data_IF_143399723732
#
_entry.id   IF_143399723732
#
_cell.length_a   1.000
_cell.length_b   1.000
_cell.length_c   1.000
_cell.angle_alpha   90.00
_cell.angle_beta   90.00
_cell.angle_gamma   90.00
#
_symmetry.space_group_name_H-M   'P 1'
#
loop_
_entity.id
_entity.type
_entity.pdbx_description
1 polymer ?
#
# COMPACT_ATOMS: atom_id res chain seq x y z
N UNK A 1 -10.46 -4.80 19.15
CA UNK A 1 -11.25 -3.24 18.91
C UNK A 1 -10.20 -2.77 18.18
N UNK A 2 -9.37 -3.05 19.10
CA UNK A 2 -7.78 -2.04 17.90
C UNK A 2 -7.77 -2.66 16.54
N UNK A 3 -7.92 -3.63 15.94
CA UNK A 3 -8.42 -4.57 14.82
C UNK A 3 -9.35 -3.45 14.04
N UNK A 4 -10.24 -3.17 14.17
CA UNK A 4 -11.19 -2.22 14.03
C UNK A 4 -11.01 -0.83 13.78
N UNK A 5 -10.71 0.07 14.91
CA UNK A 5 -10.25 1.16 14.66
C UNK A 5 -9.16 1.32 13.70
N UNK A 6 -7.98 0.77 13.63
CA UNK A 6 -6.88 0.43 12.29
C UNK A 6 -7.73 0.16 10.90
N UNK A 7 -8.57 -0.85 10.70
CA UNK A 7 -9.19 -0.94 9.71
C UNK A 7 -9.84 0.65 9.32
N UNK A 8 -10.65 1.06 10.10
CA UNK A 8 -11.37 2.77 9.84
C UNK A 8 -9.83 4.14 9.33
N UNK A 9 -8.88 4.02 10.43
CA UNK A 9 -8.00 4.34 10.09
C UNK A 9 -7.37 4.53 8.53
N UNK A 10 -6.64 3.36 8.74
CA UNK A 10 -6.45 2.64 7.01
C UNK A 10 -7.47 3.41 5.93
N UNK A 11 -8.16 2.82 5.83
CA UNK A 11 -9.50 3.57 5.35
C UNK A 11 -9.30 5.27 5.05
N UNK A 12 -9.42 5.76 6.08
CA UNK A 12 -9.49 7.12 6.02
C UNK A 12 -7.95 7.69 5.36
N UNK A 13 -6.83 7.16 5.82
CA UNK A 13 -5.88 7.57 5.27
C UNK A 13 -5.27 7.51 4.03
N UNK A 14 -5.82 5.92 3.57
CA UNK A 14 -5.59 5.89 1.72
C UNK A 14 -6.61 6.43 1.20
N UNK A 15 -8.06 6.82 1.44
CA UNK A 15 -9.30 7.77 0.94
C UNK A 15 -8.53 9.28 0.66
N UNK A 16 -7.85 9.34 1.48
CA UNK A 16 -7.45 10.90 1.78
C UNK A 16 -6.06 11.28 0.57
N UNK A 17 -5.40 9.82 0.68
CA UNK A 17 -4.30 9.70 -0.65
C UNK A 17 -4.84 9.56 -2.19
N UNK A 18 -5.96 8.93 -2.20
CA UNK A 18 -6.66 9.06 -3.22
C UNK A 18 -7.62 10.37 -3.62
N UNK A 19 -7.92 10.69 -2.47
CA UNK A 19 -8.65 12.07 -2.79
C UNK A 19 -7.22 13.08 -3.37
N UNK A 20 -6.18 13.48 -2.64
CA UNK A 20 -5.21 14.26 -3.28
C UNK A 20 -4.45 13.99 -4.34
N UNK A 21 -5.03 12.44 -4.88
CA UNK A 21 -4.54 12.12 -6.42
C UNK A 21 -5.79 13.09 -7.40
N UNK A 22 -6.95 12.57 -7.47
CA UNK A 22 -8.16 12.68 -7.61
C UNK A 22 -7.95 14.37 -7.80
N UNK A 23 -8.09 15.21 -6.67
CA UNK A 23 -7.79 16.85 -6.84
C UNK A 23 -6.57 17.74 -7.81
N UNK A 24 -5.14 16.41 -7.77
CA UNK A 24 -4.30 17.12 -8.22
C UNK A 24 -4.40 16.60 -10.14
N UNK A 25 -5.42 15.52 -10.59
CA UNK A 25 -5.84 15.02 -11.60
C UNK A 25 -7.07 15.70 -12.10
N UNK A 26 -7.27 16.95 -11.35
CA UNK A 26 -8.04 17.61 -11.60
C UNK A 26 -9.70 17.11 -11.87
N UNK A 27 -10.20 16.07 -11.16
CA UNK A 27 -11.51 15.25 -11.23
C UNK A 27 -12.41 16.14 -10.83
N UNK A 28 -13.52 16.13 -11.12
CA UNK A 28 -14.73 16.43 -10.47
C UNK A 28 -14.72 15.69 -9.14
N UNK A 29 -15.76 16.75 -8.41
CA UNK A 29 -16.22 16.46 -6.92
C UNK A 29 -16.72 14.42 -6.78
N UNK A 30 -17.36 14.12 -7.71
CA UNK A 30 -17.59 12.70 -8.01
C UNK A 30 -16.47 11.58 -8.40
N UNK A 31 -15.55 11.87 -9.04
CA UNK A 31 -14.19 11.45 -9.87
C UNK A 31 -13.58 11.34 -7.74
N UNK A 32 -13.32 12.72 -7.56
CA UNK A 32 -12.56 12.93 -6.39
C UNK A 32 -12.97 11.49 -5.22
N UNK A 33 -14.53 11.62 -5.08
CA UNK A 33 -14.74 10.47 -4.30
C UNK A 33 -14.44 9.33 -4.34
N UNK A 34 -15.00 9.06 -5.89
CA UNK A 34 -14.55 7.79 -6.41
C UNK A 34 -13.44 6.79 -6.50
N UNK A 35 -12.42 8.03 -6.70
CA UNK A 35 -11.35 7.74 -6.32
C UNK A 35 -10.46 7.55 -5.17
N UNK A 36 -11.14 8.24 -3.84
CA UNK A 36 -11.22 8.14 -2.58
C UNK A 36 -11.41 6.66 -1.88
N UNK A 37 -12.44 6.24 -2.21
CA UNK A 37 -13.32 5.25 -2.01
C UNK A 37 -12.51 3.79 -2.38
N UNK A 38 -12.62 4.15 -3.59
CA UNK A 38 -12.02 2.79 -4.21
C UNK A 38 -10.89 2.63 -3.91
N UNK A 39 -9.75 3.84 -3.35
CA UNK A 39 -8.18 3.74 -2.76
C UNK A 39 -8.56 3.12 -1.43
N UNK A 40 -9.53 3.71 -0.32
CA UNK A 40 -9.24 3.00 0.85
C UNK A 40 -9.89 1.63 1.00
N UNK A 41 -11.12 1.26 0.24
CA UNK A 41 -11.53 0.00 0.33
C UNK A 41 -11.10 -1.09 -0.33
N UNK A 42 -10.58 -1.19 -1.34
CA UNK A 42 -10.17 -1.33 -2.09
C UNK A 42 -9.16 -2.95 -1.94
N UNK A 43 -8.26 -2.64 -1.16
CA UNK A 43 -6.93 -3.37 -0.99
C UNK A 43 -8.01 -4.20 0.24
N UNK A 44 -9.30 -4.00 1.06
CA UNK A 44 -9.86 -4.73 2.21
C UNK A 44 -10.82 -5.91 1.14
N UNK A 45 -11.24 -5.02 -0.16
CA UNK A 45 -12.23 -6.18 -1.07
C UNK A 45 -11.36 -7.31 -1.77
N UNK A 46 -10.20 -6.91 -2.08
CA UNK A 46 -9.36 -7.73 -2.44
C UNK A 46 -8.78 -8.84 -1.61
N UNK A 47 -8.77 -8.56 -0.33
CA UNK A 47 -8.34 -9.52 0.69
C UNK A 47 -9.41 -10.31 1.15
N UNK A 48 -10.84 -10.13 1.44
CA UNK A 48 -11.91 -10.74 1.70
C UNK A 48 -12.22 -11.62 0.64
N UNK A 49 -11.76 -11.23 -1.17
CA UNK A 49 -12.39 -11.91 -2.24
C UNK A 49 -11.26 -13.03 -1.94
N UNK A 50 -10.01 -12.92 -1.53
CA UNK A 50 -9.12 -13.67 -1.32
C UNK A 50 -9.01 -14.93 -0.29
N UNK A 51 -9.87 -14.20 0.90
CA UNK A 51 -9.92 -15.07 1.88
C UNK A 51 -11.59 -15.83 1.93
N UNK A 52 -12.30 -15.90 0.67
CA UNK A 52 -13.36 -15.95 0.54
C UNK A 52 -14.60 -16.05 1.20
N UNK A 53 -14.49 -14.32 1.90
CA UNK A 53 -15.59 -14.17 3.01
C UNK A 53 -16.72 -13.09 1.52
N UNK A 54 -17.88 -13.54 1.37
CA UNK A 54 -18.86 -12.81 0.98
C UNK A 54 -20.05 -12.60 1.63
N UNK A 55 -20.81 -11.22 1.54
CA UNK A 55 -20.03 -10.20 0.71
C UNK A 55 -18.71 -9.65 1.18
N UNK A 56 -18.01 -8.92 0.51
CA UNK A 56 -16.65 -8.44 1.39
C UNK A 56 -17.07 -7.50 2.65
N UNK A 57 -16.38 -7.29 3.60
CA UNK A 57 -16.54 -6.76 5.04
C UNK A 57 -16.74 -5.03 4.35
N UNK A 58 -16.44 -4.59 3.25
CA UNK A 58 -16.65 -3.25 2.41
C UNK A 58 -18.02 -2.67 2.40
N UNK A 59 -18.46 -4.15 1.88
CA UNK A 59 -20.51 -3.76 1.28
C UNK A 59 -21.23 -4.31 2.32
N UNK A 60 -20.77 -4.45 3.58
CA UNK A 60 -21.66 -5.59 4.58
C UNK A 60 -22.14 -4.18 5.88
N UNK A 61 -21.58 -2.95 5.40
CA UNK A 61 -22.30 -2.23 6.19
C UNK A 61 -21.73 -0.41 5.85
N UNK A 62 -23.01 0.75 6.01
CA UNK A 62 -22.36 2.06 5.95
C UNK A 62 -20.84 2.64 6.10
N UNK A 63 -20.72 1.89 7.20
CA UNK A 63 -19.27 2.52 8.14
C UNK A 63 -17.83 2.96 7.19
N UNK A 64 -17.28 1.96 6.62
CA UNK A 64 -16.37 2.22 5.25
C UNK A 64 -16.83 3.11 4.62
N UNK A 65 -17.57 3.35 4.07
CA UNK A 65 -17.74 4.04 3.00
C UNK A 65 -18.03 5.30 3.16
N UNK A 66 -18.29 5.11 4.62
CA UNK A 66 -19.13 6.92 5.48
C UNK A 66 -17.46 7.30 5.63
N UNK A 67 -16.41 6.73 6.05
CA UNK A 67 -15.35 6.99 6.47
C UNK A 67 -14.15 7.37 5.49
N UNK A 68 -14.43 7.25 4.39
CA UNK A 68 -13.83 7.31 3.10
C UNK A 68 -14.28 8.31 2.45
N UNK A 69 -15.71 8.77 2.53
CA UNK A 69 -16.66 9.72 2.17
C UNK A 69 -16.38 11.28 2.71
N UNK A 70 -16.14 11.12 4.44
CA UNK A 70 -15.19 11.82 5.54
C UNK A 70 -14.20 12.53 4.73
N UNK A 71 -13.25 11.62 5.00
CA UNK A 71 -11.69 11.49 3.92
C UNK A 71 -11.65 12.41 2.87
N UNK A 72 -12.61 11.94 1.88
CA UNK A 72 -12.74 12.92 0.41
C UNK A 72 -13.40 14.01 0.78
N UNK A 73 -14.27 14.26 1.58
CA UNK A 73 -14.66 15.40 1.86
C UNK A 73 -13.81 16.61 2.27
N UNK A 74 -13.19 16.12 3.22
CA UNK A 74 -11.98 16.76 3.87
C UNK A 74 -11.03 17.11 3.21
N UNK A 75 -10.53 16.29 2.43
CA UNK A 75 -9.30 16.42 1.22
C UNK A 75 -9.54 17.70 0.69
N UNK A 76 -10.88 17.11 -0.26
CA UNK A 76 -11.42 18.00 -1.35
C UNK A 76 -11.90 19.54 -1.14
N UNK A 77 -12.25 19.83 0.72
CA UNK A 77 -12.33 21.24 0.91
C UNK A 77 -10.92 22.03 1.30
N UNK A 78 -9.70 21.21 1.94
CA UNK A 78 -8.87 21.48 2.31
C UNK A 78 -7.65 21.01 1.54
N UNK A 79 -7.16 21.16 0.26
CA UNK A 79 -6.20 20.46 -0.48
C UNK A 79 -5.58 21.53 -0.88
N UNK A 80 -6.02 22.98 -0.46
CA UNK A 80 -5.06 24.28 -1.17
C UNK A 80 -4.03 24.21 0.35
N UNK A 81 -4.29 23.54 1.22
CA UNK A 81 -3.51 23.56 2.38
C UNK A 81 -2.13 23.02 2.05
N UNK A 82 -2.70 21.57 1.03
CA UNK A 82 -1.19 20.80 0.88
C UNK A 82 -0.70 21.17 -0.32
N UNK A 83 0.34 22.33 0.23
CA UNK A 83 1.16 22.73 -1.04
C UNK A 83 2.87 22.46 -1.46
N UNK A 84 2.24 20.51 -0.92
CA UNK A 84 3.31 20.15 -1.21
C UNK A 84 2.23 18.64 -2.11
N UNK A 85 1.10 18.68 -2.10
CA UNK A 85 0.12 17.28 -2.25
C UNK A 85 1.11 16.16 -2.80
N UNK A 86 2.20 16.07 -3.33
CA UNK A 86 2.65 14.62 -4.18
C UNK A 86 3.53 14.06 -2.65
N UNK A 87 3.79 14.66 -1.91
CA UNK A 87 4.71 14.35 -0.31
C UNK A 87 3.73 13.99 0.47
N UNK A 88 2.50 14.93 0.28
CA UNK A 88 1.71 14.07 1.41
C UNK A 88 1.01 12.87 0.61
N UNK A 89 0.25 12.81 -0.19
CA UNK A 89 0.56 11.18 -0.98
C UNK A 89 1.26 10.66 -0.53
N UNK A 90 2.70 10.80 -0.35
CA UNK A 90 4.04 9.94 -0.38
C UNK A 90 3.56 9.06 1.43
N UNK A 91 3.23 9.71 1.63
CA UNK A 91 3.00 9.65 3.52
C UNK A 91 2.21 9.15 4.00
N UNK A 92 0.91 9.62 3.38
CA UNK A 92 -0.25 9.11 3.85
C UNK A 92 -0.07 7.87 3.40
N UNK A 93 0.22 7.20 2.20
CA UNK A 93 0.12 5.74 1.41
C UNK A 93 1.12 5.23 2.27
N UNK A 94 2.14 5.73 2.51
CA UNK A 94 3.05 4.92 3.92
C UNK A 94 2.44 4.49 5.18
N UNK A 95 1.44 5.05 5.43
CA UNK A 95 1.31 5.18 6.52
C UNK A 95 -0.10 3.85 6.65
N UNK A 96 -0.96 4.93 5.32
CA UNK A 96 -1.80 3.35 5.33
C UNK A 96 -1.57 2.20 4.99
N UNK A 97 -0.64 1.98 3.84
CA UNK A 97 0.07 1.00 3.90
C UNK A 97 0.65 -0.07 4.99
N UNK A 98 1.53 0.88 5.77
CA UNK A 98 2.08 -0.28 7.31
C UNK A 98 0.57 -0.54 7.76
N UNK A 99 -0.35 0.38 8.04
CA UNK A 99 -1.75 0.01 8.41
C UNK A 99 -2.44 -0.98 7.91
N UNK A 100 -2.67 -1.26 6.86
CA UNK A 100 -3.25 -2.40 6.22
C UNK A 100 -2.44 -3.67 5.89
N UNK A 101 -0.85 -3.54 6.04
CA UNK A 101 0.01 -4.70 5.86
C UNK A 101 -0.12 -5.74 7.21
N UNK A 102 -0.58 -4.97 8.50
CA UNK A 102 -0.61 -5.88 9.40
C UNK A 102 -2.29 -6.28 9.83
N UNK A 103 -3.17 -5.16 9.33
CA UNK A 103 -4.46 -5.67 9.90
C UNK A 103 -4.77 -6.55 8.96
N UNK A 104 -4.34 -6.94 7.23
CA UNK A 104 -4.59 -7.70 6.59
C UNK A 104 -3.78 -9.18 6.55
N UNK A 105 -3.15 -8.97 6.90
CA UNK A 105 -2.12 -10.11 7.88
C UNK A 105 -2.98 -10.90 8.66
N UNK A 106 -3.07 -9.99 9.99
CA UNK A 106 -3.87 -10.45 11.26
C UNK A 106 -5.51 -10.86 10.56
N UNK A 107 -6.25 -10.66 9.89
CA UNK A 107 -7.33 -10.58 9.60
C UNK A 107 -7.51 -11.80 8.80
N UNK A 108 -6.54 -12.41 8.12
CA UNK A 108 -6.00 -13.87 7.01
C UNK A 108 -5.54 -14.27 8.23
N UNK A 109 -5.07 -14.53 9.77
CA UNK A 109 -5.06 -15.71 10.20
C UNK A 109 -6.07 -15.68 10.85
N UNK A 110 -6.72 -15.07 11.09
CA UNK A 110 -7.79 -15.32 11.90
C UNK A 110 -9.48 -15.84 11.57
N UNK A 111 -9.00 -16.11 9.57
CA UNK A 111 -9.59 -17.00 8.75
C UNK A 111 -9.17 -18.00 8.57
N UNK A 112 -7.80 -18.64 9.43
CA UNK A 112 -7.50 -20.22 9.35
C UNK A 112 -6.18 -19.77 7.90
N UNK A 113 -5.77 -18.70 7.62
CA UNK A 113 -4.96 -18.56 6.26
C UNK A 113 -3.39 -19.67 7.09
N UNK A 114 -2.88 -20.66 6.27
CA UNK A 114 -1.45 -20.31 6.86
C UNK A 114 -0.52 -18.87 6.56
N UNK A 115 0.75 -19.48 7.84
CA UNK A 115 1.49 -17.63 8.16
C UNK A 115 2.11 -17.25 6.67
N UNK A 116 2.35 -18.15 5.79
CA UNK A 116 2.40 -17.81 4.10
C UNK A 116 1.70 -16.86 3.98
N UNK A 117 0.35 -17.79 3.77
CA UNK A 117 -0.79 -17.09 2.57
C UNK A 117 -1.14 -15.28 3.29
N UNK A 118 -1.03 -15.56 4.80
CA UNK A 118 -1.54 -14.44 5.74
C UNK A 118 -0.44 -13.41 5.31
N UNK A 119 0.84 -13.48 5.16
CA UNK A 119 1.83 -12.82 4.76
C UNK A 119 1.57 -12.39 3.41
N UNK A 120 1.19 -12.80 2.30
CA UNK A 120 0.73 -12.18 0.72
C UNK A 120 -0.64 -11.46 1.02
N UNK A 121 -1.54 -11.97 1.68
CA UNK A 121 -3.05 -11.60 1.75
C UNK A 121 -2.46 -10.20 2.38
N UNK A 122 -2.14 -10.05 3.61
CA UNK A 122 -1.08 -9.02 4.01
C UNK A 122 -1.16 -7.62 3.31
N UNK A 123 -0.19 -8.19 2.55
CA UNK A 123 0.42 -7.43 1.03
C UNK A 123 -0.22 -6.67 0.21
N UNK A 124 -0.97 -8.14 -0.42
CA UNK A 124 -1.98 -7.41 -0.69
C UNK A 124 -2.77 -6.58 -0.84
N UNK A 125 -3.66 -6.75 0.69
CA UNK A 125 -4.51 -5.59 0.99
C UNK A 125 -3.74 -4.37 1.27
N UNK A 126 -2.18 -4.02 1.56
CA UNK A 126 -1.59 -2.77 1.64
C UNK A 126 -1.23 -2.28 0.53
N UNK A 127 -1.15 -3.15 -0.36
CA UNK A 127 -0.98 -2.55 -1.76
C UNK A 127 -2.15 -2.42 -2.73
N UNK A 128 -3.04 -3.10 -2.69
CA UNK A 128 -4.27 -2.82 -3.57
C UNK A 128 -4.96 -1.78 -3.86
N UNK A 129 -5.23 -0.83 -2.64
CA UNK A 129 -5.56 0.31 -2.68
C UNK A 129 -4.77 1.39 -3.61
N UNK A 130 -3.44 1.38 -3.22
CA UNK A 130 -2.57 2.22 -4.06
C UNK A 130 -2.50 1.78 -5.55
N UNK A 131 -2.56 0.24 -5.74
CA UNK A 131 -2.82 0.15 -7.06
C UNK A 131 -3.63 -0.17 -7.93
N UNK A 132 -4.77 0.03 -7.57
CA UNK A 132 -6.28 0.54 -7.98
C UNK A 132 -6.34 2.06 -8.30
N UNK A 133 -5.92 2.85 -7.40
CA UNK A 133 -5.68 4.27 -7.30
C UNK A 133 -5.04 4.30 -8.83
N UNK A 134 -3.71 4.44 -8.94
CA UNK A 134 -2.41 4.58 -9.86
C UNK A 134 -3.22 3.87 -11.19
N UNK A 135 -3.84 3.35 -11.41
CA UNK A 135 -4.32 2.32 -12.25
C UNK A 135 -5.61 3.12 -13.03
N UNK A 136 -6.52 3.73 -11.97
CA UNK A 136 -7.55 4.75 -12.32
C UNK A 136 -7.85 5.83 -12.70
N UNK A 137 -6.19 6.35 -12.55
CA UNK A 137 -5.79 7.69 -12.90
C UNK A 137 -4.87 7.49 -14.27
N UNK A 138 -4.55 6.52 -14.68
CA UNK A 138 -3.72 6.07 -16.04
C UNK A 138 -2.47 6.37 -15.31
N UNK A 139 -2.18 5.93 -14.43
CA UNK A 139 -0.12 6.28 -13.83
C UNK A 139 0.20 4.85 -13.53
N UNK A 140 1.30 4.74 -13.45
CA UNK A 140 2.46 3.42 -13.54
C UNK A 140 1.88 3.36 -11.78
N UNK A 141 1.65 1.99 -10.76
CA UNK A 141 1.43 1.96 -9.59
C UNK A 141 3.08 2.05 -8.97
N UNK A 142 3.11 2.88 -7.71
CA UNK A 142 4.10 2.89 -7.20
C UNK A 142 4.65 1.92 -6.46
N UNK A 143 3.98 0.34 -7.03
CA UNK A 143 4.45 -0.69 -7.04
C UNK A 143 5.49 -1.53 -7.61
N UNK A 144 5.35 -0.72 -8.97
CA UNK A 144 6.48 -1.56 -10.87
C UNK A 144 6.82 -0.33 -10.45
N UNK A 145 6.82 1.17 -10.24
CA UNK A 145 8.13 1.93 -10.57
C UNK A 145 8.83 2.27 -10.51
N UNK A 146 9.89 2.81 -10.93
CA UNK A 146 11.26 2.34 -10.47
C UNK A 146 11.58 3.12 -9.44
N UNK A 147 12.54 2.30 -8.90
CA UNK A 147 13.41 2.55 -7.76
C UNK A 147 12.69 2.76 -6.63
N UNK A 148 11.77 2.35 -6.47
CA UNK A 148 10.65 2.62 -5.04
C UNK A 148 10.44 1.59 -4.30
N UNK A 149 10.99 1.60 -2.81
CA UNK A 149 11.01 0.38 -1.80
C UNK A 149 9.45 0.25 -1.60
N UNK A 150 8.35 -0.15 -1.82
CA UNK A 150 7.50 0.31 -2.09
C UNK A 150 6.74 -1.24 -1.24
N UNK A 151 7.01 -2.07 -2.13
CA UNK A 151 6.88 -3.66 -1.29
C UNK A 151 7.06 -4.12 -0.58
N UNK A 152 8.97 -4.18 -0.15
CA UNK A 152 9.40 -4.58 0.79
C UNK A 152 9.20 -3.95 2.13
N UNK A 153 8.86 -2.87 2.32
CA UNK A 153 8.23 -2.31 3.59
C UNK A 153 6.95 -3.23 3.65
N UNK A 154 5.95 -3.17 2.84
CA UNK A 154 4.93 -4.03 3.44
C UNK A 154 4.87 -5.47 3.82
N UNK A 155 5.85 -6.04 2.80
CA UNK A 155 6.28 -7.45 3.25
C UNK A 155 6.97 -7.52 4.75
N UNK A 156 7.12 -6.42 5.55
CA UNK A 156 8.31 -6.64 6.27
C UNK A 156 7.19 -6.60 7.43
N UNK A 157 5.99 -5.52 7.21
CA UNK A 157 4.96 -5.28 8.37
C UNK A 157 3.71 -6.46 8.15
N UNK A 158 3.77 -6.87 7.34
CA UNK A 158 3.00 -8.18 7.38
C UNK A 158 3.67 -9.35 8.21
N UNK A 159 5.10 -9.85 7.28
CA UNK A 159 5.91 -10.54 7.73
C UNK A 159 5.89 -10.25 9.29
N UNK A 160 6.17 -9.54 9.91
CA UNK A 160 6.50 -8.87 11.27
C UNK A 160 5.35 -9.29 12.38
N UNK A 161 4.13 -8.97 11.80
CA UNK A 161 2.78 -9.38 12.36
C UNK A 161 2.53 -10.58 12.09
N UNK A 162 2.80 -11.24 11.47
CA UNK A 162 2.89 -13.13 11.37
C UNK A 162 3.67 -13.52 12.25
N UNK A 163 4.48 -13.18 12.45
CA UNK A 163 5.47 -13.30 13.12
C UNK A 163 5.03 -13.45 14.61
N UNK A 164 4.73 -12.37 15.29
CA UNK A 164 4.33 -12.03 16.32
C UNK A 164 3.32 -12.51 16.92
N UNK A 165 2.33 -13.00 15.96
CA UNK A 165 0.77 -13.51 16.15
C UNK A 165 1.53 -15.42 16.61
N UNK A 166 2.50 -15.77 15.52
CA UNK A 166 2.70 -17.31 16.15
C UNK A 166 3.53 -17.42 17.15
N UNK A 167 4.42 -16.29 17.88
CA UNK A 167 5.12 -16.08 19.18
C UNK A 167 3.74 -15.92 20.42
N UNK A 168 2.78 -15.98 20.04
CA UNK A 168 1.71 -15.78 21.17
C UNK A 168 1.35 -14.53 21.63
N UNK A 169 2.31 -13.43 20.74
CA UNK A 169 1.63 -11.87 21.15
C UNK A 169 0.09 -12.17 21.20
N UNK A 170 -0.22 -11.07 21.56
CA UNK A 170 -1.76 -10.21 21.14
C UNK A 170 -1.78 -9.55 20.19
N UNK A 171 -3.19 -9.79 19.62
CA UNK A 171 -3.51 -9.19 17.85
C UNK A 171 -2.84 -7.50 18.40
N UNK A 172 -3.34 -7.11 19.47
CA UNK A 172 -3.04 -5.59 19.75
C UNK A 172 -1.41 -5.72 19.42
N UNK A 173 -0.75 -5.99 20.22
CA UNK A 173 0.63 -5.87 20.03
C UNK A 173 1.34 -6.49 18.43
N UNK A 174 0.61 -7.38 17.82
CA UNK A 174 1.36 -7.87 16.27
C UNK A 174 0.51 -6.62 15.69
N UNK A 175 -0.18 -5.86 16.13
CA UNK A 175 -1.19 -5.24 14.67
C UNK A 175 0.33 -4.10 14.82
N UNK A 176 0.30 -3.59 16.16
CA UNK A 176 1.00 -2.23 16.56
C UNK A 176 2.73 -2.35 15.66
N UNK A 177 3.27 -3.51 16.17
CA UNK A 177 4.48 -3.82 15.59
C UNK A 177 4.97 -4.16 14.25
N UNK A 178 3.88 -4.38 13.76
CA UNK A 178 3.14 -5.01 11.85
C UNK A 178 3.59 -3.18 11.60
N UNK A 179 2.43 -2.40 11.72
CA UNK A 179 2.16 -1.38 11.26
C UNK A 179 3.16 -0.27 11.46
N UNK A 180 3.69 -0.30 12.75
CA UNK A 180 5.44 0.39 12.93
C UNK A 180 6.50 0.25 12.09
N UNK A 181 6.73 -1.14 11.75
CA UNK A 181 7.93 -1.56 11.06
C UNK A 181 7.14 -0.86 9.95
N UNK A 182 6.29 -2.00 9.43
CA UNK A 182 6.28 -1.23 7.61
C UNK A 182 6.09 0.43 7.59
N UNK A 183 5.54 1.14 7.99
CA UNK A 183 5.27 2.92 7.64
C UNK A 183 6.40 3.17 8.59
N UNK A 184 7.23 3.15 9.37
CA UNK A 184 8.76 3.39 9.65
C UNK A 184 9.64 3.12 8.60
N UNK A 185 9.51 1.82 8.37
CA UNK A 185 10.56 1.85 7.08
C UNK A 185 10.43 2.18 5.96
N UNK A 186 8.86 2.28 5.33
CA UNK A 186 8.68 3.55 4.47
C UNK A 186 9.05 4.72 4.18
N UNK A 187 8.93 5.34 5.43
CA UNK A 187 9.34 6.66 5.54
C UNK A 187 10.59 6.83 5.84
N UNK A 188 11.21 6.12 6.09
CA UNK A 188 12.61 6.35 6.58
C UNK A 188 13.04 5.99 4.90
N UNK A 189 12.62 5.05 3.91
CA UNK A 189 12.86 5.01 2.84
C UNK A 189 12.76 6.27 1.97
N UNK A 190 11.12 6.86 2.22
CA UNK A 190 11.49 8.28 1.72
C UNK A 190 12.09 8.75 2.20
N UNK A 191 12.47 8.98 3.32
CA UNK A 191 13.32 10.06 3.77
C UNK A 191 15.04 9.83 3.55
N UNK A 192 15.51 8.81 2.76
CA UNK A 192 16.65 8.74 2.53
C UNK A 192 16.94 8.23 1.22
N UNK A 193 16.12 8.63 0.27
CA UNK A 193 15.83 8.50 -1.23
C UNK A 193 16.31 6.71 -0.91
N UNK A 194 15.81 5.77 -0.31
CA UNK A 194 16.46 3.96 -0.90
C UNK A 194 16.27 3.73 -2.25
N UNK A 195 16.84 3.21 -2.59
CA UNK A 195 16.63 2.37 -4.32
C UNK A 195 16.82 0.96 -4.39
N UNK A 196 15.52 0.26 -5.13
CA UNK A 196 16.15 -0.80 -5.89
C UNK A 196 16.98 -0.87 -6.79
N UNK A 197 18.03 -2.04 -6.93
CA UNK A 197 19.08 -2.04 -8.00
C UNK A 197 18.02 -2.18 -9.56
N UNK A 198 18.83 -1.94 -10.68
CA UNK A 198 17.69 -2.09 -11.72
C UNK A 198 18.95 -2.78 -12.27
N UNK A 199 18.23 -4.32 -13.41
CA UNK A 199 19.32 -4.58 -14.03
C UNK A 199 19.95 -3.78 -15.32
N UNK A 200 21.49 -4.09 -14.90
CA UNK A 200 21.91 -3.60 -15.82
C UNK A 200 21.97 -3.47 -17.38
N UNK A 201 21.66 -2.33 -18.05
CA UNK A 201 21.57 -1.93 -19.33
C UNK A 201 22.46 -2.60 -20.34
N UNK A 202 22.61 -3.82 -21.46
CA UNK A 202 23.74 -4.36 -21.61
C UNK A 202 24.50 -5.20 -21.25
N UNK A 203 24.27 -5.93 -20.37
CA UNK A 203 25.50 -7.37 -20.02
C UNK A 203 25.39 -7.89 -21.50
N UNK A 204 24.75 -7.93 -22.45
CA UNK A 204 25.57 -8.61 -23.59
C UNK A 204 26.05 -7.60 -24.54
N UNK A 205 26.18 -6.31 -24.97
CA UNK A 205 27.05 -5.44 -25.52
C UNK A 205 28.08 -5.34 -25.60
N UNK A 206 28.42 -5.37 -23.41
CA UNK A 206 29.51 -5.40 -22.91
C UNK A 206 30.33 -6.44 -23.13
N UNK A 207 29.83 -7.86 -22.79
CA UNK A 207 30.21 -9.10 -23.19
C UNK A 207 30.73 -9.08 -25.28
N UNK A 208 30.24 -8.98 -25.91
CA UNK A 208 30.18 -8.83 -26.94
C UNK A 208 31.14 -7.70 -27.71
N UNK A 209 31.29 -6.89 -26.56
CA UNK A 209 32.74 -5.47 -26.85
C UNK A 209 34.07 -5.98 -26.42
N UNK A 210 33.54 -6.86 -25.45
CA UNK A 210 35.35 -7.32 -24.94
C UNK A 210 35.53 -8.76 -26.07
N UNK A 211 34.55 -9.54 -26.13
CA UNK A 211 35.47 -10.40 -27.39
C UNK A 211 35.89 -9.77 -28.57
N UNK A 212 34.60 -8.54 -29.25
CA UNK A 212 35.23 -7.90 -29.98
C UNK A 212 37.18 -7.04 -30.08
N UNK A 213 36.74 -6.38 -28.65
CA UNK A 213 38.29 -5.75 -28.45
C UNK A 213 39.70 -7.29 -28.38
N UNK A 214 38.89 -8.01 -27.57
CA UNK A 214 40.04 -9.65 -27.72
C UNK A 214 40.77 -9.94 -29.10
N UNK A 215 39.46 -10.03 -30.01
CA UNK A 215 39.40 -10.68 -31.73
C UNK A 215 40.47 -9.67 -32.06
N UNK A 216 40.62 -8.07 -31.36
CA UNK A 216 41.43 -7.02 -32.75
C UNK A 216 42.50 -7.02 -32.40
N UNK A 217 43.31 -7.47 -31.20
CA UNK A 217 44.45 -7.67 -30.39
C UNK A 217 45.36 -8.56 -31.01
N UNK A 218 44.77 -9.55 -32.15
CA UNK A 218 45.30 -10.45 -32.90
C UNK A 218 45.23 -9.86 -34.24
#
# INVERSE_FOLDING_TARGET
MLLAVLNYAGIAVFAASGALIGVRKRLDLFGVWTLAALTGVGGGVARDVLLGIHPPASFQGWENITVASIAAAFVFVFHPQFGRLRNSVLVLDAIGMGVFSATGALTALHHDASPFAAALIGITTALGGGVLRDILVNEVPLLIQERDLYAIPALTGAGATVLAASWGATDARALVVGAVLASGFRLLALWQDWRVPIAPEDVAGRFVGACRRALRRR
#
